data_IF_052146016141
#
_entry.id   IF_052146016141
#
_cell.length_a   1.000
_cell.length_b   1.000
_cell.length_c   1.000
_cell.angle_alpha   90.00
_cell.angle_beta   90.00
_cell.angle_gamma   90.00
#
_symmetry.space_group_name_H-M   'P 1'
#
loop_
_entity.id
_entity.type
_entity.pdbx_description
1 polymer ?
#
# COMPACT_ATOMS: atom_id res chain seq x y z
N UNK A 1 -32.73 0.08 11.02
CA UNK A 1 -32.11 0.85 12.40
C UNK A 1 -30.81 0.95 11.22
N UNK A 2 -30.38 2.14 11.11
CA UNK A 2 -29.59 2.49 10.21
C UNK A 2 -28.30 2.77 11.16
N UNK A 3 -27.22 2.06 11.28
CA UNK A 3 -26.39 2.02 12.56
C UNK A 3 -25.28 3.42 12.50
N UNK A 4 -25.16 4.59 12.68
CA UNK A 4 -24.62 5.98 12.87
C UNK A 4 -23.49 5.66 13.76
N UNK A 5 -23.05 4.67 14.40
CA UNK A 5 -22.19 4.56 15.77
C UNK A 5 -20.64 3.73 15.31
N UNK A 6 -20.42 3.67 13.99
CA UNK A 6 -19.21 2.54 13.60
C UNK A 6 -18.79 3.45 12.70
N UNK A 7 -17.61 4.31 13.50
CA UNK A 7 -17.07 5.15 12.86
C UNK A 7 -15.62 4.66 12.61
N UNK A 8 -14.67 4.76 11.26
CA UNK A 8 -13.53 4.06 11.43
C UNK A 8 -12.68 5.24 11.03
N UNK A 9 -11.36 4.67 10.71
CA UNK A 9 -10.13 5.65 10.02
C UNK A 9 -9.55 4.55 9.69
N UNK A 10 -9.70 4.75 7.95
CA UNK A 10 -8.73 4.03 7.26
C UNK A 10 -7.44 4.72 7.03
N UNK A 11 -6.30 4.19 7.61
CA UNK A 11 -4.75 5.28 7.21
C UNK A 11 -4.33 4.42 5.74
N UNK A 12 -4.45 5.16 4.69
CA UNK A 12 -4.29 5.03 3.29
C UNK A 12 -2.57 4.78 3.16
N UNK A 13 -2.03 3.72 3.40
CA UNK A 13 -0.72 3.27 2.99
C UNK A 13 -0.46 3.26 1.49
N UNK A 14 0.62 4.30 1.01
CA UNK A 14 0.42 4.21 -0.79
C UNK A 14 0.58 2.54 -0.84
N UNK A 15 -0.04 2.41 -2.16
CA UNK A 15 0.15 0.62 -2.75
C UNK A 15 -0.21 -0.35 -2.02
N UNK A 16 -0.91 -0.09 -0.59
CA UNK A 16 -1.29 -1.42 0.21
C UNK A 16 -2.26 -1.36 0.07
N UNK A 17 -3.20 -1.72 -1.26
CA UNK A 17 -4.90 -2.32 -1.89
C UNK A 17 -6.20 -1.18 -0.99
N UNK A 18 -5.90 0.32 -1.02
CA UNK A 18 -6.56 1.18 -0.15
C UNK A 18 -7.85 1.53 -1.33
N UNK A 19 -7.86 1.39 -2.62
CA UNK A 19 -8.99 1.43 -3.54
C UNK A 19 -9.75 -0.18 -3.14
N UNK A 20 -9.19 -0.98 -3.15
CA UNK A 20 -10.23 -2.04 -2.63
C UNK A 20 -10.77 -2.03 -1.24
N UNK A 21 -9.64 -1.63 -0.34
CA UNK A 21 -10.65 -1.43 1.04
C UNK A 21 -11.69 -0.14 1.10
N UNK A 22 -11.36 1.05 0.40
CA UNK A 22 -12.72 1.34 0.20
C UNK A 22 -14.13 1.17 -0.79
N UNK A 23 -13.33 0.53 -1.41
CA UNK A 23 -14.83 -0.09 -2.12
C UNK A 23 -15.46 -1.12 -0.90
N UNK A 24 -14.81 -2.29 -0.21
CA UNK A 24 -14.88 -3.01 0.96
C UNK A 24 -15.93 -2.09 2.05
N UNK A 25 -15.59 -1.05 2.51
CA UNK A 25 -16.10 -0.07 3.59
C UNK A 25 -17.44 0.54 3.48
N UNK A 26 -16.87 1.10 1.75
CA UNK A 26 -18.59 2.22 1.37
C UNK A 26 -19.46 1.26 0.46
N UNK A 27 -19.16 0.02 -0.33
CA UNK A 27 -19.59 -0.17 -1.28
C UNK A 27 -19.55 0.86 -2.29
N UNK A 28 -20.49 1.73 -3.26
CA UNK A 28 -20.79 2.17 -4.19
C UNK A 28 -20.23 3.27 -4.02
N UNK A 29 -20.03 3.91 -2.85
CA UNK A 29 -20.37 5.42 -2.07
C UNK A 29 -18.88 6.11 -2.61
N UNK A 30 -18.01 5.42 -1.94
CA UNK A 30 -16.37 6.06 -2.33
C UNK A 30 -16.15 6.48 -3.82
N UNK A 31 -16.95 6.64 -4.77
CA UNK A 31 -17.34 6.93 -5.95
C UNK A 31 -18.17 8.40 -5.27
N UNK A 32 -18.50 8.74 -5.02
CA UNK A 32 -19.17 10.00 -4.58
C UNK A 32 -18.51 10.78 -3.73
N UNK A 33 -17.36 11.98 -3.73
CA UNK A 33 -16.80 12.92 -3.83
C UNK A 33 -17.63 13.69 -2.61
N UNK A 34 -18.67 13.80 -2.31
CA UNK A 34 -19.64 14.83 -1.86
C UNK A 34 -20.62 13.87 -0.64
N UNK A 35 -20.19 12.47 -0.46
CA UNK A 35 -20.83 11.64 0.19
C UNK A 35 -19.96 11.96 2.05
N UNK A 36 -21.11 12.90 2.60
CA UNK A 36 -20.84 13.59 4.03
C UNK A 36 -19.76 12.18 5.05
N UNK A 37 -20.71 11.07 4.51
CA UNK A 37 -19.94 9.34 5.42
C UNK A 37 -18.33 9.84 5.42
N UNK A 38 -18.13 10.04 4.09
CA UNK A 38 -16.54 10.04 3.65
C UNK A 38 -15.82 11.35 3.67
N UNK A 39 -14.45 11.00 4.51
CA UNK A 39 -13.64 12.24 4.22
C UNK A 39 -12.38 11.83 4.30
N UNK A 40 -11.59 12.01 2.97
CA UNK A 40 -10.42 11.59 2.60
C UNK A 40 -9.25 12.63 2.90
N UNK A 41 -8.20 11.80 2.91
CA UNK A 41 -7.09 12.88 3.07
C UNK A 41 -6.17 12.09 2.14
N UNK A 42 -5.88 11.78 1.15
CA UNK A 42 -5.00 11.01 0.95
C UNK A 42 -3.71 10.81 1.29
N UNK A 43 -3.42 9.76 1.84
CA UNK A 43 -1.42 9.44 2.03
C UNK A 43 -1.49 9.81 3.43
N UNK A 44 -2.14 10.47 4.15
CA UNK A 44 -1.25 11.48 5.04
C UNK A 44 -1.11 10.17 6.04
N UNK A 45 0.11 10.66 6.77
CA UNK A 45 0.46 10.03 7.95
C UNK A 45 -0.68 9.63 9.35
N UNK A 46 -0.36 9.06 10.22
CA UNK A 46 -1.16 9.29 11.86
C UNK A 46 -1.16 10.36 12.47
N UNK A 47 -0.03 10.95 12.22
CA UNK A 47 0.21 11.66 13.10
C UNK A 47 -0.56 13.54 12.45
N UNK A 48 -0.40 12.80 11.18
CA UNK A 48 -1.32 14.48 10.75
C UNK A 48 -2.42 14.23 10.38
N UNK A 49 -3.27 13.05 10.48
CA UNK A 49 -4.61 12.86 10.76
C UNK A 49 -5.34 13.26 11.86
N UNK A 50 -3.93 12.57 13.06
CA UNK A 50 -4.28 12.92 14.21
C UNK A 50 -4.50 14.75 15.08
N UNK A 51 -3.42 15.20 14.20
CA UNK A 51 -3.28 16.85 14.26
C UNK A 51 -4.47 18.05 14.03
N UNK A 52 -5.23 17.03 12.58
CA UNK A 52 -5.95 17.55 11.89
C UNK A 52 -7.86 17.33 12.38
N UNK A 53 -7.91 16.23 13.02
CA UNK A 53 -8.99 15.88 13.48
C UNK A 53 -9.02 15.02 14.82
N UNK A 54 -8.34 15.86 15.64
CA UNK A 54 -8.24 14.96 17.15
C UNK A 54 -9.28 14.58 17.83
N UNK A 55 -10.36 15.00 17.73
CA UNK A 55 -11.87 14.62 18.75
C UNK A 55 -11.82 12.63 18.03
N UNK A 56 -12.27 13.05 16.64
CA UNK A 56 -12.32 11.84 15.83
C UNK A 56 -11.09 10.51 16.28
N UNK A 57 -9.95 11.18 15.73
CA UNK A 57 -8.55 9.84 15.99
C UNK A 57 -9.12 9.23 17.72
N UNK A 58 -9.33 10.26 18.50
CA UNK A 58 -9.53 9.43 19.84
C UNK A 58 -10.93 8.61 19.70
N UNK A 59 -11.54 8.89 19.57
CA UNK A 59 -12.89 8.29 19.37
C UNK A 59 -13.21 7.17 18.13
N UNK A 60 -12.79 7.04 17.12
CA UNK A 60 -13.05 6.13 16.26
C UNK A 60 -11.98 5.15 16.16
N UNK A 61 -12.16 4.09 15.31
CA UNK A 61 -11.25 2.71 15.38
C UNK A 61 -10.78 3.13 13.83
N UNK A 62 -9.25 3.07 14.26
CA UNK A 62 -8.22 3.38 13.47
C UNK A 62 -7.61 2.00 12.98
N UNK A 63 -6.93 1.63 11.80
CA UNK A 63 -6.28 0.78 10.82
C UNK A 63 -5.63 1.11 9.77
N UNK A 64 -4.93 0.31 9.76
CA UNK A 64 -3.64 0.57 8.55
C UNK A 64 -3.85 -0.86 7.57
N UNK A 65 -3.66 -1.20 6.61
CA UNK A 65 -2.98 -2.46 5.68
C UNK A 65 -1.33 -1.84 5.56
N UNK A 66 -0.52 -2.55 5.61
CA UNK A 66 0.69 -2.90 4.91
C UNK A 66 1.14 -4.14 4.23
N UNK A 67 1.57 -4.12 3.56
CA UNK A 67 1.82 -5.09 2.47
C UNK A 67 3.66 -5.49 2.18
N UNK A 68 3.83 -6.71 1.62
CA UNK A 68 5.10 -7.12 1.76
C UNK A 68 6.04 -6.02 1.10
N UNK A 69 7.21 -5.88 1.54
CA UNK A 69 7.43 -3.90 1.29
C UNK A 69 8.28 -4.63 -0.37
N UNK A 70 9.14 -5.47 -0.84
CA UNK A 70 9.40 -6.16 -2.68
C UNK A 70 8.37 -6.01 -3.15
N UNK A 71 7.29 -6.13 -2.97
CA UNK A 71 5.62 -5.95 -3.97
C UNK A 71 4.90 -4.91 -3.80
N UNK A 72 5.37 -4.35 -2.92
CA UNK A 72 4.61 -2.84 -2.78
C UNK A 72 5.66 -1.62 -3.82
N UNK A 73 7.27 -2.26 -3.16
CA UNK A 73 8.18 -1.08 -4.31
C UNK A 73 7.80 -1.42 -5.89
N UNK A 74 7.56 -2.80 -6.19
CA UNK A 74 7.18 -2.62 -7.66
C UNK A 74 6.33 -2.15 -7.83
N UNK A 75 4.98 -2.04 -7.12
CA UNK A 75 3.82 -1.61 -6.96
C UNK A 75 3.90 -0.11 -7.60
N UNK A 76 4.46 0.49 -7.01
CA UNK A 76 4.74 1.97 -6.59
C UNK A 76 5.62 2.17 -7.71
N UNK A 77 6.85 1.64 -8.44
CA UNK A 77 7.41 1.87 -9.47
C UNK A 77 6.36 1.59 -10.60
N UNK A 78 5.73 0.79 -10.88
CA UNK A 78 4.54 0.30 -12.04
C UNK A 78 3.82 1.36 -12.36
N UNK A 79 3.24 1.58 -11.30
CA UNK A 79 2.54 2.55 -10.93
C UNK A 79 2.68 4.24 -11.71
N UNK A 80 3.56 4.55 -10.78
CA UNK A 80 4.30 6.16 -11.44
C UNK A 80 4.90 5.84 -12.69
N UNK A 81 6.17 5.19 -12.81
CA UNK A 81 7.04 4.71 -14.08
C UNK A 81 6.13 4.26 -15.06
N UNK A 82 5.58 3.62 -14.72
CA UNK A 82 5.23 2.08 -16.06
C UNK A 82 3.99 2.75 -16.32
N UNK A 83 2.95 2.89 -15.52
CA UNK A 83 1.34 3.18 -16.01
C UNK A 83 1.13 4.59 -16.51
N UNK A 84 1.39 5.51 -15.43
CA UNK A 84 1.65 7.13 -15.28
C UNK A 84 2.58 7.52 -16.18
N UNK A 85 3.70 7.37 -16.37
CA UNK A 85 4.74 7.44 -16.93
C UNK A 85 5.70 8.87 -16.78
N UNK A 86 5.36 9.35 -15.13
CA UNK A 86 5.33 10.05 -14.33
C UNK A 86 7.12 10.97 -15.06
N UNK A 87 7.59 11.98 -15.17
CA UNK A 87 8.97 12.59 -15.89
C UNK A 87 10.05 11.94 -15.30
N UNK A 88 9.87 12.36 -13.91
CA UNK A 88 11.12 11.88 -13.01
C UNK A 88 11.54 9.88 -13.00
N UNK A 89 10.61 9.75 -13.12
CA UNK A 89 10.68 8.13 -13.07
C UNK A 89 11.12 7.45 -14.68
N UNK A 90 10.64 8.01 -15.64
CA UNK A 90 10.98 8.08 -17.11
C UNK A 90 12.52 7.39 -17.36
N UNK A 91 13.34 8.23 -16.44
CA UNK A 91 15.42 7.82 -16.47
C UNK A 91 15.46 6.18 -15.99
N UNK A 92 14.22 5.66 -15.68
CA UNK A 92 14.88 4.27 -14.71
C UNK A 92 13.72 3.29 -15.72
N UNK A 93 14.40 1.98 -15.40
CA UNK A 93 13.94 1.11 -15.61
C UNK A 93 13.87 0.31 -13.66
N UNK A 94 13.28 -0.94 -13.20
CA UNK A 94 12.78 -0.74 -12.13
C UNK A 94 14.21 -1.17 -11.45
N UNK A 95 15.56 -2.10 -12.11
CA UNK A 95 16.51 -2.06 -11.20
C UNK A 95 17.33 -1.22 -11.28
N UNK A 96 17.33 -0.22 -12.02
CA UNK A 96 18.18 1.22 -11.79
C UNK A 96 17.75 2.33 -10.88
N UNK A 97 16.36 2.27 -10.86
CA UNK A 97 15.21 2.76 -9.72
C UNK A 97 16.10 2.69 -8.44
N UNK A 98 15.68 1.14 -7.93
CA UNK A 98 16.06 0.37 -6.90
C UNK A 98 17.90 0.83 -6.67
N UNK A 99 18.57 0.84 -7.92
CA UNK A 99 20.24 0.97 -7.10
C UNK A 99 20.45 2.44 -7.54
N UNK A 100 19.70 3.16 -7.85
CA UNK A 100 19.72 4.50 -7.42
C UNK A 100 19.06 5.28 -6.01
N UNK A 101 18.74 3.94 -5.08
CA UNK A 101 18.43 4.53 -3.55
C UNK A 101 16.67 5.16 -3.73
N UNK A 102 15.82 4.07 -5.16
CA UNK A 102 14.22 4.71 -4.93
C UNK A 102 14.25 6.11 -4.76
N UNK A 103 14.72 6.69 -5.51
CA UNK A 103 13.87 8.23 -5.09
C UNK A 103 12.87 8.78 -5.26
N UNK A 104 12.39 9.53 -4.54
CA UNK A 104 10.95 9.84 -4.73
C UNK A 104 10.80 10.71 -5.80
N UNK A 105 9.19 10.30 -6.76
CA UNK A 105 8.72 11.79 -7.92
C UNK A 105 8.99 12.70 -7.83
N UNK A 106 9.21 13.41 -8.58
CA UNK A 106 9.62 15.34 -8.21
C UNK A 106 8.32 15.96 -8.45
N UNK A 107 7.81 15.52 -9.09
CA UNK A 107 6.33 16.23 -9.79
C UNK A 107 5.71 16.48 -8.41
N UNK A 108 5.56 17.85 -8.61
CA UNK A 108 4.61 18.21 -7.11
C UNK A 108 3.78 18.09 -6.39
N UNK A 109 2.42 17.54 -7.40
CA UNK A 109 1.86 17.26 -7.31
C UNK A 109 1.52 15.72 -6.54
N UNK A 110 3.01 15.33 -6.57
CA UNK A 110 3.50 13.51 -5.87
C UNK A 110 3.51 13.89 -4.98
N UNK A 111 4.70 15.12 -4.67
CA UNK A 111 5.29 15.41 -3.69
C UNK A 111 4.89 15.63 -2.01
N UNK A 112 3.46 15.77 -2.08
CA UNK A 112 2.20 16.51 -1.29
C UNK A 112 1.67 15.21 -1.01
N UNK A 113 1.86 14.26 -1.29
CA UNK A 113 1.24 12.75 -0.92
C UNK A 113 2.02 12.05 -0.69
N UNK A 114 3.69 12.04 -1.27
CA UNK A 114 4.05 11.07 -0.44
C UNK A 114 5.28 12.09 0.37
N UNK A 115 5.39 12.45 1.31
CA UNK A 115 6.02 13.87 2.27
C UNK A 115 7.09 12.48 2.66
N UNK A 116 8.26 13.23 2.86
CA UNK A 116 9.28 12.09 3.87
C UNK A 116 9.00 12.37 5.20
N UNK A 117 8.73 11.23 5.68
CA UNK A 117 8.59 11.40 7.02
C UNK A 117 10.28 11.80 7.74
N UNK A 118 9.76 12.53 8.80
CA UNK A 118 10.84 13.31 9.72
C UNK A 118 11.83 11.86 10.27
N UNK A 119 12.67 12.00 10.31
CA UNK A 119 13.59 10.38 10.47
C UNK A 119 13.71 9.04 9.73
N UNK A 120 12.85 8.91 8.59
CA UNK A 120 12.77 8.20 7.90
C UNK A 120 13.37 8.12 6.85
N UNK A 121 14.47 6.93 6.64
CA UNK A 121 15.05 6.31 5.28
C UNK A 121 14.47 6.62 4.21
N UNK A 122 13.16 6.30 3.97
CA UNK A 122 12.26 6.38 2.75
C UNK A 122 11.16 6.91 2.55
N UNK A 123 10.69 7.53 1.97
CA UNK A 123 9.41 8.65 2.02
C UNK A 123 8.13 7.27 1.94
N UNK A 124 8.52 5.80 1.41
CA UNK A 124 7.22 4.69 1.81
C UNK A 124 7.82 3.88 2.58
N UNK A 125 7.92 5.19 4.08
CA UNK A 125 8.26 4.30 5.43
C UNK A 125 7.08 3.41 5.83
N UNK A 126 6.39 2.24 5.66
CA UNK A 126 5.71 1.49 6.22
C UNK A 126 5.34 2.13 7.87
N UNK A 127 6.31 1.92 8.31
CA UNK A 127 5.98 1.90 9.64
C UNK A 127 5.61 3.16 10.29
N UNK A 128 5.85 4.35 9.54
CA UNK A 128 5.18 5.56 10.08
C UNK A 128 3.50 5.54 9.63
N UNK A 129 3.22 5.00 8.63
CA UNK A 129 1.76 4.89 9.01
C UNK A 129 0.86 3.68 9.76
N UNK A 130 2.09 3.07 10.31
CA UNK A 130 1.35 2.08 11.61
C UNK A 130 1.45 2.70 13.03
N UNK A 131 2.01 3.87 13.37
CA UNK A 131 2.51 4.70 14.39
C UNK A 131 0.66 4.95 15.13
N UNK A 132 0.64 4.62 16.19
CA UNK A 132 -0.96 4.76 17.16
C UNK A 132 -2.44 4.09 16.59
N UNK A 133 -1.88 3.17 15.15
CA UNK A 133 -3.17 2.95 15.03
C UNK A 133 -3.75 1.81 15.37
N UNK A 134 -4.87 1.09 15.77
CA UNK A 134 -5.22 0.64 16.38
C UNK A 134 -5.11 -1.32 16.14
N UNK A 135 -5.17 -1.33 14.48
CA UNK A 135 -4.71 -2.56 13.35
C UNK A 135 -3.97 -2.04 12.79
N UNK A 136 -3.34 -3.32 12.63
CA UNK A 136 -2.55 -3.27 11.25
C UNK A 136 -3.28 -4.84 10.66
N UNK A 137 -3.15 -4.73 9.35
CA UNK A 137 -3.28 -5.53 8.46
C UNK A 137 -2.20 -6.30 7.55
N UNK A 138 -1.79 -7.25 7.45
CA UNK A 138 -0.44 -7.29 6.73
C UNK A 138 -0.68 -8.39 5.78
N UNK A 139 -0.50 -8.01 4.40
CA UNK A 139 -0.83 -8.97 3.23
C UNK A 139 1.02 -9.27 2.70
N UNK A 140 0.87 -10.41 2.97
CA UNK A 140 2.69 -10.98 2.46
C UNK A 140 2.44 -11.53 1.35
N UNK A 141 1.51 -12.41 0.56
CA UNK A 141 2.00 -12.42 -0.90
C UNK A 141 2.18 -11.45 -1.83
N UNK A 142 2.51 -12.36 -2.71
CA UNK A 142 3.34 -11.56 -4.57
C UNK A 142 2.31 -12.12 -4.88
N UNK A 143 1.47 -12.71 -4.99
CA UNK A 143 0.44 -13.93 -5.88
C UNK A 143 -0.81 -12.25 -5.73
N UNK A 144 -1.43 -11.59 -6.69
CA UNK A 144 -2.84 -11.20 -6.83
C UNK A 144 -3.74 -12.13 -5.71
N UNK A 145 -3.99 -13.19 -6.69
CA UNK A 145 -5.16 -14.21 -6.14
C UNK A 145 -5.16 -14.39 -4.45
N UNK A 146 -4.16 -14.71 -4.14
CA UNK A 146 -3.62 -15.21 -2.22
C UNK A 146 -3.77 -13.66 -1.75
N UNK A 147 -3.31 -12.72 -1.75
CA UNK A 147 -3.33 -11.29 -1.79
C UNK A 147 -4.52 -10.97 -1.37
N UNK A 148 -5.20 -10.97 -2.49
CA UNK A 148 -6.85 -10.27 -2.40
C UNK A 148 -7.83 -11.50 -1.11
N UNK A 149 -7.14 -12.62 -1.16
CA UNK A 149 -7.84 -13.81 -0.39
C UNK A 149 -7.41 -12.98 1.23
N UNK A 150 -5.77 -12.34 1.59
CA UNK A 150 -5.27 -12.33 2.58
C UNK A 150 -6.24 -11.05 2.74
N UNK A 151 -6.43 -10.11 2.53
CA UNK A 151 -7.37 -8.98 2.40
C UNK A 151 -8.37 -9.07 3.05
N UNK A 152 -9.32 -10.03 2.00
CA UNK A 152 -11.00 -10.40 2.21
C UNK A 152 -10.84 -11.14 3.79
N UNK A 153 -10.16 -11.93 4.25
CA UNK A 153 -10.15 -12.40 5.28
C UNK A 153 -10.07 -11.46 6.38
N UNK A 154 -8.80 -11.13 6.63
CA UNK A 154 -8.66 -9.76 7.15
C UNK A 154 -9.54 -8.55 7.82
N UNK A 155 -10.28 -8.04 6.62
CA UNK A 155 -11.05 -7.44 6.44
C UNK A 155 -12.75 -7.77 7.43
N UNK A 156 -12.94 -8.72 6.99
CA UNK A 156 -13.96 -9.32 7.27
C UNK A 156 -14.05 -9.98 9.28
N UNK A 157 -12.77 -10.43 9.32
CA UNK A 157 -12.26 -10.52 10.72
C UNK A 157 -12.30 -9.34 11.68
N UNK A 158 -12.31 -8.31 10.90
CA UNK A 158 -11.92 -6.87 11.83
C UNK A 158 -13.78 -6.41 11.64
N UNK A 159 -14.10 -6.92 10.40
CA UNK A 159 -15.87 -6.76 10.72
C UNK A 159 -16.96 -7.48 11.94
N UNK A 160 -16.17 -8.45 11.66
CA UNK A 160 -17.05 -9.36 13.08
C UNK A 160 -16.37 -8.91 14.58
N UNK A 161 -14.78 -8.45 15.00
CA UNK A 161 -14.46 -7.74 15.73
C UNK A 161 -15.06 -6.01 15.85
N UNK A 162 -15.21 -5.71 15.24
CA UNK A 162 -15.96 -4.13 15.50
C UNK A 162 -17.31 -4.02 14.75
N UNK A 163 -17.99 -4.88 14.48
CA UNK A 163 -19.65 -4.85 13.95
C UNK A 163 -19.82 -4.38 12.88
N UNK A 164 -19.08 -4.00 12.07
CA UNK A 164 -19.20 -2.87 10.48
C UNK A 164 -19.21 -3.57 9.27
N UNK A 165 -20.28 -3.28 8.40
CA UNK A 165 -20.56 -3.97 7.10
C UNK A 165 -19.37 -4.04 6.23
N UNK A 166 -19.20 -5.43 5.40
CA UNK A 166 -18.18 -5.23 4.28
C UNK A 166 -19.14 -5.14 3.13
N UNK A 167 -18.51 -4.70 2.24
CA UNK A 167 -19.18 -4.86 1.07
C UNK A 167 -18.34 -5.55 0.18
N UNK A 168 -19.04 -6.90 -0.83
CA UNK A 168 -18.15 -7.58 -1.69
C UNK A 168 -16.99 -6.58 -2.86
N UNK A 169 -16.01 -6.88 -2.78
CA UNK A 169 -15.26 -5.86 -3.95
C UNK A 169 -15.49 -6.84 -5.38
N UNK A 170 -15.71 -6.15 -6.29
CA UNK A 170 -16.11 -6.43 -7.87
C UNK A 170 -14.37 -6.60 -7.88
N UNK A 171 -14.62 -8.16 -8.94
CA UNK A 171 -13.74 -8.59 -8.99
C UNK A 171 -13.01 -7.20 -10.32
N UNK A 172 -12.01 -6.87 -9.44
CA UNK A 172 -10.97 -5.70 -10.42
C UNK A 172 -10.28 -6.28 -10.82
N UNK A 173 -9.89 -6.55 -12.73
CA UNK A 173 -9.13 -7.29 -12.84
C UNK A 173 -7.61 -6.39 -12.84
N UNK A 174 -7.04 -6.52 -11.85
CA UNK A 174 -5.92 -6.42 -11.33
C UNK A 174 -4.86 -7.18 -12.79
N UNK A 175 -5.01 -7.41 -13.81
CA UNK A 175 -4.39 -8.53 -14.75
C UNK A 175 -2.97 -7.71 -15.75
N UNK A 176 -2.92 -6.05 -14.91
CA UNK A 176 -1.56 -5.49 -15.69
C UNK A 176 -0.53 -5.83 -15.11
N UNK A 177 -0.65 -6.60 -14.22
CA UNK A 177 0.94 -6.63 -13.63
C UNK A 177 1.46 -8.25 -13.26
N UNK A 178 0.89 -9.11 -14.15
CA UNK A 178 1.68 -10.57 -13.78
C UNK A 178 2.80 -10.45 -14.87
N UNK A 179 2.86 -9.82 -16.08
CA UNK A 179 3.82 -9.50 -17.04
C UNK A 179 5.36 -8.43 -16.44
N UNK A 180 4.83 -7.83 -15.23
CA UNK A 180 5.86 -7.01 -14.89
C UNK A 180 6.42 -7.59 -13.83
N UNK A 181 5.98 -8.51 -12.86
CA UNK A 181 6.24 -9.66 -12.24
C UNK A 181 7.63 -10.24 -12.70
N UNK A 182 7.41 -11.07 -13.91
CA UNK A 182 8.39 -11.91 -14.50
C UNK A 182 9.67 -11.42 -14.69
N UNK A 183 9.82 -9.79 -14.71
CA UNK A 183 11.34 -8.84 -14.95
C UNK A 183 12.15 -8.84 -13.98
N UNK A 184 11.18 -8.33 -12.57
CA UNK A 184 11.78 -7.60 -11.36
C UNK A 184 12.79 -7.70 -10.64
N UNK A 185 12.76 -9.04 -10.23
CA UNK A 185 13.35 -9.52 -9.36
C UNK A 185 15.15 -10.18 -9.59
N UNK A 186 16.06 -8.80 -8.94
CA UNK A 186 17.51 -9.51 -9.13
C UNK A 186 17.89 -9.68 -7.54
N UNK A 187 18.92 -10.53 -7.70
CA UNK A 187 19.79 -10.44 -6.06
C UNK A 187 20.05 -9.49 -5.84
N UNK A 188 20.52 -8.17 -6.47
CA UNK A 188 20.75 -7.38 -6.15
C UNK A 188 19.60 -5.93 -5.41
N UNK A 189 18.51 -6.30 -6.40
CA UNK A 189 16.92 -5.37 -6.16
C UNK A 189 16.59 -5.75 -4.58
N UNK A 190 16.48 -7.39 -4.43
CA UNK A 190 16.14 -7.81 -3.37
C UNK A 190 16.86 -7.69 -1.77
N UNK A 191 18.42 -7.56 -2.26
CA UNK A 191 19.01 -6.95 -1.35
C UNK A 191 18.98 -5.90 -1.00
N UNK A 192 18.97 -4.49 -1.92
CA UNK A 192 18.83 -3.17 -1.43
C UNK A 192 17.43 -2.99 -0.43
N UNK A 193 16.41 -3.11 -1.24
CA UNK A 193 15.08 -3.16 -0.53
C UNK A 193 14.96 -3.75 0.57
N UNK A 194 15.65 -5.04 0.84
CA UNK A 194 15.79 -5.96 1.72
C UNK A 194 16.84 -5.04 3.25
N UNK A 195 17.33 -4.20 2.87
CA UNK A 195 18.26 -3.16 3.33
C UNK A 195 17.75 -1.99 3.90
N UNK A 196 17.17 -1.17 2.71
CA UNK A 196 16.49 -0.26 2.86
C UNK A 196 15.20 -0.41 3.98
N UNK A 197 14.57 -1.32 4.04
CA UNK A 197 13.40 -1.30 5.13
C UNK A 197 13.20 -3.18 5.70
N UNK A 198 14.57 -2.79 6.52
CA UNK A 198 14.90 -4.36 7.20
C UNK A 198 14.11 -4.26 8.50
N UNK A 199 13.73 -2.53 8.67
CA UNK A 199 13.06 -2.76 10.44
C UNK A 199 11.65 -3.27 9.79
N UNK A 200 10.93 -2.50 8.66
CA UNK A 200 9.62 -3.14 8.55
C UNK A 200 9.58 -4.74 8.29
N UNK A 201 10.37 -5.49 7.49
CA UNK A 201 10.38 -6.86 7.21
C UNK A 201 10.70 -7.57 8.57
N UNK A 202 11.64 -7.26 9.24
CA UNK A 202 11.53 -7.74 10.42
C UNK A 202 10.42 -7.56 11.17
N UNK A 203 9.42 -6.03 11.43
CA UNK A 203 8.75 -6.38 12.38
C UNK A 203 7.26 -7.18 11.80
N UNK A 204 7.06 -7.08 10.32
CA UNK A 204 6.05 -7.75 10.14
C UNK A 204 6.08 -8.98 9.11
N UNK A 205 7.33 -9.75 9.59
CA UNK A 205 7.57 -11.08 8.86
C UNK A 205 7.84 -10.76 7.23
N UNK A 206 8.13 -10.26 6.69
CA UNK A 206 7.93 -10.53 5.14
C UNK A 206 8.94 -11.09 5.09
N UNK A 207 8.76 -12.01 4.05
CA UNK A 207 9.34 -13.01 3.34
C UNK A 207 10.16 -12.55 2.23
N UNK A 208 11.30 -12.28 1.48
CA UNK A 208 11.47 -11.70 0.06
C UNK A 208 11.07 -12.28 -1.09
N UNK A 209 11.13 -11.84 -2.22
CA UNK A 209 10.60 -13.32 -3.83
C UNK A 209 11.50 -14.20 -3.75
N UNK A 210 10.98 -15.64 -4.13
CA UNK A 210 12.17 -16.91 -4.41
C UNK A 210 12.82 -16.28 -5.18
N UNK A 211 13.64 -16.89 -5.40
CA UNK A 211 14.62 -17.26 -6.47
C UNK A 211 14.45 -17.64 -7.48
N UNK A 212 13.78 -19.19 -7.49
CA UNK A 212 13.47 -20.26 -8.07
C UNK A 212 12.24 -19.70 -8.86
N UNK A 213 11.71 -18.40 -9.15
CA UNK A 213 10.60 -17.98 -10.24
C UNK A 213 11.20 -17.11 -11.35
N UNK A 214 12.81 -16.62 -11.28
CA UNK A 214 13.39 -15.63 -12.20
C UNK A 214 13.47 -17.08 -13.20
N UNK A 215 12.84 -16.13 -14.55
CA UNK A 215 13.14 -16.61 -15.87
C UNK A 215 14.77 -16.63 -16.03
N UNK A 216 15.58 -17.71 -16.19
CA UNK A 216 17.14 -17.60 -16.94
C UNK A 216 16.84 -16.44 -17.80
N UNK A 217 17.44 -15.53 -17.64
CA UNK A 217 17.92 -14.25 -18.62
C UNK A 217 19.12 -14.44 -19.78
N UNK A 218 19.11 -16.09 -19.74
CA UNK A 218 19.74 -16.64 -21.38
C UNK A 218 18.96 -17.26 -21.97
N UNK A 219 17.85 -17.23 -22.57
CA UNK A 219 16.71 -17.69 -23.19
C UNK A 219 15.67 -16.28 -24.15
N UNK A 220 16.84 -15.97 -24.31
CA UNK A 220 15.77 -14.52 -25.71
C UNK A 220 16.72 -14.58 -26.74
N UNK A 221 16.56 -15.32 -27.60
CA UNK A 221 17.31 -15.44 -28.97
C UNK A 221 16.61 -14.52 -29.52
#
# INVERSE_FOLDING_TARGET
MIDDNIRLILVENPKCASAALKQMLTGNAFQDAMDPRTATMNHNLPAQIRQRYPEKWREYRSFVVVRNTWDRELSFFTYHGVLFQEPSMQNYNFESWVAAGMPRPEEPHLQIHYPKPNGSNHFLSQIEYTKGVDRVICLHSFDPAVRASELEQAVNALSQDWGFPVYPVHKHVNASRTDLEAMAWTKESITIIGQVFSLEIERYGFQPPEASTMPDKHTVR
#
